data_IF_016740350420
#
_entry.id   IF_016740350420
#
_cell.length_a   1.000
_cell.length_b   1.000
_cell.length_c   1.000
_cell.angle_alpha   90.00
_cell.angle_beta   90.00
_cell.angle_gamma   90.00
#
_symmetry.space_group_name_H-M   'P 1'
#
loop_
_entity.id
_entity.type
_entity.pdbx_description
1 polymer ?
#
# COMPACT_ATOMS: atom_id res chain seq x y z
N UNK A 1 80.26 1.15 -27.68
CA UNK A 1 79.15 0.77 -26.41
C UNK A 1 77.84 1.52 -26.64
N UNK A 2 77.20 0.81 -27.08
CA UNK A 2 75.45 0.94 -27.37
C UNK A 2 74.76 -0.07 -26.40
N UNK A 3 74.43 0.47 -25.68
CA UNK A 3 73.30 -0.49 -24.24
C UNK A 3 71.94 -0.16 -25.02
N UNK A 4 71.45 -1.95 -25.09
CA UNK A 4 70.26 -2.27 -25.19
C UNK A 4 69.64 -2.55 -23.63
N UNK A 5 68.78 -1.79 -23.19
CA UNK A 5 67.90 -2.10 -22.14
C UNK A 5 66.63 -3.07 -22.72
N UNK A 6 66.48 -3.70 -22.10
CA UNK A 6 65.46 -4.96 -22.22
C UNK A 6 64.05 -4.64 -21.24
N UNK A 7 63.20 -4.82 -21.68
CA UNK A 7 61.92 -4.38 -20.69
C UNK A 7 61.51 -5.30 -19.93
N UNK A 8 61.18 -5.09 -18.87
CA UNK A 8 61.08 -6.08 -17.50
C UNK A 8 58.97 -6.52 -17.64
N UNK A 9 59.05 -7.49 -17.87
CA UNK A 9 57.55 -7.95 -18.32
C UNK A 9 56.54 -7.33 -17.19
N UNK A 10 55.72 -6.75 -17.21
CA UNK A 10 54.28 -6.27 -16.78
C UNK A 10 53.58 -6.99 -16.69
N UNK A 11 53.59 -8.18 -16.70
CA UNK A 11 52.64 -9.16 -16.91
C UNK A 11 52.08 -10.12 -15.31
N UNK A 12 53.08 -10.23 -14.76
CA UNK A 12 52.03 -11.00 -13.07
C UNK A 12 51.50 -10.41 -12.22
N UNK A 13 51.44 -8.46 -12.65
CA UNK A 13 50.03 -8.05 -11.80
C UNK A 13 48.79 -7.62 -12.44
N UNK A 14 48.65 -7.78 -13.90
CA UNK A 14 47.58 -7.92 -14.71
C UNK A 14 46.83 -9.53 -14.72
N UNK A 15 47.88 -10.21 -14.38
CA UNK A 15 46.81 -11.93 -14.16
C UNK A 15 46.38 -12.32 -13.07
N UNK A 16 46.98 -11.44 -12.19
CA UNK A 16 46.61 -11.27 -10.47
C UNK A 16 45.21 -10.72 -10.52
N UNK A 17 44.94 -9.86 -11.20
CA UNK A 17 43.69 -8.62 -11.22
C UNK A 17 42.75 -9.68 -11.84
N UNK A 18 43.52 -10.26 -12.95
CA UNK A 18 42.08 -10.80 -14.17
C UNK A 18 41.77 -11.97 -12.80
N UNK A 19 42.62 -12.88 -12.54
CA UNK A 19 41.99 -14.36 -12.02
C UNK A 19 40.88 -14.20 -10.73
N UNK A 20 41.45 -12.60 -9.68
CA UNK A 20 40.85 -12.23 -8.41
C UNK A 20 39.50 -11.61 -9.11
N UNK A 21 39.42 -11.04 -9.97
CA UNK A 21 37.96 -10.85 -10.78
C UNK A 21 37.02 -11.85 -11.31
N UNK A 22 37.59 -12.90 -11.64
CA UNK A 22 36.92 -13.50 -12.36
C UNK A 22 36.19 -14.91 -11.41
N UNK A 23 36.94 -15.36 -10.07
CA UNK A 23 36.57 -16.03 -8.55
C UNK A 23 35.79 -15.10 -7.97
N UNK A 24 35.89 -13.88 -7.71
CA UNK A 24 35.02 -13.10 -7.50
C UNK A 24 33.16 -13.46 -8.38
N UNK A 25 33.78 -12.78 -9.26
CA UNK A 25 32.70 -13.32 -10.47
C UNK A 25 31.71 -14.78 -10.46
N UNK A 26 32.54 -15.99 -10.33
CA UNK A 26 32.01 -17.24 -10.63
C UNK A 26 31.56 -17.45 -8.53
N UNK A 27 32.11 -16.75 -8.11
CA UNK A 27 31.79 -16.97 -6.49
C UNK A 27 30.30 -16.10 -6.43
N UNK A 28 30.29 -14.90 -7.14
CA UNK A 28 28.88 -13.95 -7.19
C UNK A 28 27.54 -15.28 -7.79
N UNK A 29 27.99 -16.05 -9.24
CA UNK A 29 27.34 -17.03 -9.79
C UNK A 29 27.28 -18.27 -9.18
N UNK A 30 27.59 -18.73 -8.46
CA UNK A 30 27.18 -20.29 -7.54
C UNK A 30 26.38 -19.71 -6.23
N UNK A 31 26.55 -17.96 -5.87
CA UNK A 31 25.47 -17.91 -4.66
C UNK A 31 24.51 -17.41 -5.17
N UNK A 32 24.11 -16.66 -6.56
CA UNK A 32 23.29 -16.81 -7.53
C UNK A 32 22.37 -17.93 -7.90
N UNK A 33 22.69 -19.07 -8.16
CA UNK A 33 22.75 -20.28 -8.39
C UNK A 33 22.17 -21.14 -7.63
N UNK A 34 22.79 -21.29 -6.15
CA UNK A 34 22.34 -21.63 -4.87
C UNK A 34 20.97 -21.56 -4.42
N UNK A 35 20.84 -19.93 -4.07
CA UNK A 35 20.13 -18.98 -3.69
C UNK A 35 18.57 -19.04 -4.47
N UNK A 36 18.63 -19.49 -5.83
CA UNK A 36 17.28 -19.84 -6.63
C UNK A 36 16.88 -21.35 -6.59
N UNK A 37 17.64 -22.35 -6.34
CA UNK A 37 17.32 -23.35 -5.93
C UNK A 37 16.57 -23.72 -4.88
N UNK A 38 17.08 -22.83 -3.72
CA UNK A 38 16.27 -23.51 -2.44
C UNK A 38 14.87 -22.08 -1.97
N UNK A 39 14.72 -21.42 -2.79
CA UNK A 39 13.10 -21.26 -2.88
C UNK A 39 11.94 -21.33 -4.05
N UNK A 40 12.72 -22.08 -4.69
CA UNK A 40 11.62 -23.36 -5.45
C UNK A 40 10.89 -24.25 -4.85
N UNK A 41 11.70 -24.71 -3.51
CA UNK A 41 11.60 -26.27 -3.05
C UNK A 41 10.23 -25.84 -1.75
N UNK A 42 10.81 -24.69 -0.78
CA UNK A 42 9.67 -24.62 -0.34
C UNK A 42 8.44 -24.16 -0.58
N UNK A 43 8.32 -23.42 -1.73
CA UNK A 43 7.04 -23.16 -2.60
C UNK A 43 6.34 -24.17 -3.37
N UNK A 44 7.13 -25.10 -3.52
CA UNK A 44 6.20 -26.05 -3.87
C UNK A 44 5.83 -27.30 -2.97
N UNK A 45 6.71 -27.03 -1.52
CA UNK A 45 5.69 -27.81 -0.47
C UNK A 45 4.70 -26.78 0.02
N UNK A 46 4.65 -25.34 -0.27
CA UNK A 46 3.57 -24.74 -0.33
C UNK A 46 2.23 -24.96 -1.03
N UNK A 47 2.80 -25.11 -2.39
CA UNK A 47 1.84 -25.57 -3.62
C UNK A 47 1.50 -23.93 -4.47
N UNK A 48 2.40 -23.53 -4.50
CA UNK A 48 2.06 -21.99 -4.82
C UNK A 48 3.46 -21.86 -6.12
N UNK A 49 3.65 -21.28 -7.07
CA UNK A 49 3.77 -20.75 -7.84
C UNK A 49 5.02 -19.15 -7.53
N UNK A 50 5.93 -19.49 -8.06
CA UNK A 50 6.69 -17.95 -7.63
C UNK A 50 5.99 -16.80 -8.42
N UNK A 51 5.40 -16.59 -9.17
CA UNK A 51 4.85 -15.44 -9.40
C UNK A 51 3.55 -14.85 -8.24
N UNK A 52 2.64 -16.26 -8.01
CA UNK A 52 1.68 -16.02 -7.05
C UNK A 52 2.10 -15.49 -5.77
N UNK A 53 3.64 -16.08 -5.12
CA UNK A 53 4.04 -16.27 -4.14
C UNK A 53 4.54 -14.49 -4.38
N UNK A 54 4.80 -14.18 -5.52
CA UNK A 54 5.75 -12.40 -5.12
C UNK A 54 4.46 -11.60 -5.02
N UNK A 55 3.50 -11.76 -5.78
CA UNK A 55 2.10 -11.04 -5.61
C UNK A 55 1.31 -11.22 -4.45
N UNK A 56 1.17 -12.36 -3.66
CA UNK A 56 0.60 -12.66 -2.61
C UNK A 56 1.38 -11.73 -1.20
N UNK A 57 2.65 -11.72 -1.81
CA UNK A 57 3.69 -10.85 -0.78
C UNK A 57 3.57 -9.10 -0.68
N UNK A 58 3.34 -9.08 -2.04
CA UNK A 58 3.58 -7.70 -2.34
C UNK A 58 2.29 -6.79 -1.94
N UNK A 59 1.02 -7.73 -2.31
CA UNK A 59 -0.14 -7.18 -2.02
C UNK A 59 -0.22 -7.11 -0.58
N UNK A 60 -0.05 -8.21 0.12
CA UNK A 60 0.17 -8.43 1.87
C UNK A 60 0.84 -6.95 2.34
N UNK A 61 1.92 -6.69 2.32
CA UNK A 61 2.27 -5.83 2.84
C UNK A 61 1.97 -4.40 2.71
N UNK A 62 1.84 -4.00 1.09
CA UNK A 62 1.01 -2.78 0.83
C UNK A 62 -0.79 -2.22 1.24
N UNK A 63 -1.35 -3.59 1.01
CA UNK A 63 -2.22 -3.91 1.39
C UNK A 63 -2.83 -3.93 3.33
N UNK A 64 -1.74 -4.63 4.24
CA UNK A 64 -1.54 -4.61 5.27
C UNK A 64 -2.50 -5.76 6.07
N UNK A 65 -2.88 -6.59 4.97
CA UNK A 65 -3.30 -8.14 5.02
C UNK A 65 -2.53 -9.03 4.86
N UNK A 66 -3.10 -10.10 5.43
CA UNK A 66 -2.19 -11.75 4.90
C UNK A 66 -2.92 -12.00 3.66
N UNK A 67 -2.82 -12.32 2.59
CA UNK A 67 -3.39 -13.30 1.77
C UNK A 67 -2.86 -14.59 1.27
N UNK A 68 -3.20 -15.19 2.77
CA UNK A 68 -3.29 -16.93 2.99
C UNK A 68 -3.99 -17.75 1.53
N UNK A 69 -4.69 -17.54 1.19
CA UNK A 69 -5.79 -17.81 -0.02
C UNK A 69 -4.85 -18.54 -0.96
N UNK A 70 -5.21 -20.22 -1.21
CA UNK A 70 -4.33 -21.03 -2.01
C UNK A 70 -3.44 -21.44 -1.97
N UNK A 71 -2.86 -21.69 -0.42
CA UNK A 71 -1.33 -22.35 -0.26
C UNK A 71 -1.97 -24.08 0.24
N UNK A 72 -2.37 -24.57 -1.12
CA UNK A 72 -2.92 -25.75 -0.93
C UNK A 72 -2.51 -26.78 -0.65
N UNK A 73 -1.06 -26.55 0.00
CA UNK A 73 0.03 -28.05 0.84
C UNK A 73 0.25 -27.16 1.99
N UNK A 74 -0.34 -25.72 2.40
CA UNK A 74 0.42 -25.07 3.77
C UNK A 74 0.09 -26.52 4.99
N UNK A 75 -1.38 -26.92 4.98
CA UNK A 75 -2.11 -27.79 6.05
C UNK A 75 -1.08 -29.25 5.89
N UNK A 76 -0.61 -29.42 4.91
CA UNK A 76 -0.36 -30.55 4.83
C UNK A 76 1.73 -30.95 5.02
N UNK A 77 2.09 -29.78 5.86
CA UNK A 77 3.70 -29.70 5.78
C UNK A 77 4.08 -30.33 7.24
N UNK A 78 4.94 -31.34 7.32
CA UNK A 78 5.02 -32.11 8.61
C UNK A 78 5.74 -31.53 10.05
N UNK A 79 4.95 -31.46 10.71
CA UNK A 79 5.72 -31.04 12.27
C UNK A 79 6.81 -30.24 12.09
N UNK A 80 7.57 -31.48 12.07
CA UNK A 80 8.91 -31.30 11.97
C UNK A 80 9.96 -30.44 11.11
N UNK A 81 9.12 -29.74 9.95
CA UNK A 81 9.46 -29.19 8.45
C UNK A 81 8.91 -27.98 8.59
N UNK A 82 8.00 -28.01 9.35
CA UNK A 82 7.43 -25.96 9.60
C UNK A 82 8.09 -25.12 10.08
N UNK A 83 8.85 -24.97 11.10
CA UNK A 83 10.25 -24.16 11.25
C UNK A 83 10.71 -23.72 10.24
N UNK A 84 11.63 -24.92 9.57
CA UNK A 84 12.39 -24.36 8.18
C UNK A 84 11.93 -23.44 7.09
N UNK A 85 10.57 -24.08 7.01
CA UNK A 85 9.61 -23.43 5.63
C UNK A 85 9.46 -21.92 5.99
N UNK A 86 8.91 -21.94 7.53
CA UNK A 86 8.72 -20.40 7.77
C UNK A 86 9.69 -19.48 7.69
N UNK A 87 10.88 -20.28 8.29
CA UNK A 87 12.01 -19.20 8.03
C UNK A 87 12.80 -18.75 7.09
N UNK A 88 12.28 -20.41 5.43
CA UNK A 88 12.73 -20.33 4.66
C UNK A 88 11.69 -18.93 3.49
N UNK A 89 10.49 -19.05 3.90
CA UNK A 89 9.80 -18.02 3.48
C UNK A 89 9.55 -16.56 4.13
N UNK A 90 9.74 -16.37 5.37
CA UNK A 90 10.57 -15.35 5.62
C UNK A 90 11.39 -14.78 5.08
N UNK A 91 12.79 -15.42 4.46
CA UNK A 91 14.23 -14.75 4.02
C UNK A 91 13.61 -14.79 2.24
N UNK A 92 12.85 -15.11 2.16
CA UNK A 92 12.19 -14.90 0.48
C UNK A 92 11.23 -13.32 0.73
N UNK A 93 10.62 -13.18 1.60
CA UNK A 93 9.69 -12.05 1.92
C UNK A 93 10.60 -10.86 1.92
N UNK A 94 11.72 -11.49 2.70
CA UNK A 94 12.68 -10.07 2.63
C UNK A 94 13.42 -9.86 1.56
N UNK A 95 13.29 -10.76 0.60
CA UNK A 95 13.91 -10.40 -0.49
C UNK A 95 13.00 -10.04 -1.68
N UNK A 96 11.69 -10.16 -1.25
CA UNK A 96 10.93 -9.65 -2.08
C UNK A 96 10.52 -8.23 -2.04
N UNK A 97 10.68 -7.99 -0.99
CA UNK A 97 9.90 -6.68 -0.44
C UNK A 97 11.42 -5.60 -0.46
N UNK A 98 12.27 -5.88 -0.65
CA UNK A 98 13.66 -5.54 -0.86
C UNK A 98 13.96 -5.56 -2.53
N UNK A 99 12.60 -6.19 -3.82
CA UNK A 99 13.09 -6.04 -4.57
C UNK A 99 12.73 -4.75 -5.39
N UNK A 100 13.44 -4.75 -6.99
CA UNK A 100 12.84 -3.61 -7.65
C UNK A 100 11.21 -3.15 -7.98
N UNK A 101 10.58 -4.61 -8.42
CA UNK A 101 9.26 -4.68 -8.32
C UNK A 101 8.75 -4.45 -6.96
N UNK A 102 9.19 -4.68 -6.10
CA UNK A 102 8.30 -3.90 -5.01
C UNK A 102 8.30 -2.64 -4.73
N UNK A 103 9.20 -2.32 -4.92
CA UNK A 103 9.69 -0.62 -4.82
C UNK A 103 8.64 0.43 -5.78
N UNK A 104 8.70 -0.25 -7.23
CA UNK A 104 8.01 0.12 -8.36
C UNK A 104 6.55 -0.08 -7.54
N UNK A 105 6.09 -1.03 -7.29
CA UNK A 105 4.56 -1.25 -6.61
C UNK A 105 4.33 -0.18 -5.41
N UNK A 106 5.41 -0.13 -4.37
CA UNK A 106 5.28 0.75 -2.93
C UNK A 106 4.95 2.22 -4.10
N UNK A 107 5.79 2.58 -4.80
CA UNK A 107 6.20 4.24 -5.11
C UNK A 107 4.77 4.27 -5.82
N UNK A 108 4.35 3.50 -6.93
CA UNK A 108 2.97 3.86 -7.17
C UNK A 108 1.53 3.98 -6.55
N UNK A 109 1.40 2.88 -5.33
CA UNK A 109 1.12 3.30 -4.42
C UNK A 109 0.80 4.57 -3.69
N UNK A 110 1.85 4.79 -3.30
CA UNK A 110 2.46 5.71 -2.62
C UNK A 110 1.82 7.55 -3.20
N UNK A 111 1.95 7.30 -4.57
CA UNK A 111 1.87 8.37 -5.50
C UNK A 111 0.34 8.55 -5.34
N UNK A 112 -0.33 7.77 -5.77
CA UNK A 112 -1.59 7.30 -5.86
C UNK A 112 -2.65 7.86 -4.79
N UNK A 113 -1.85 7.88 -3.25
CA UNK A 113 -2.64 7.93 -1.82
C UNK A 113 -1.70 9.53 -1.45
N UNK A 114 -1.43 10.38 -2.29
CA UNK A 114 -0.88 11.88 -2.45
C UNK A 114 -1.66 12.67 -2.38
N UNK A 115 -2.52 13.72 -0.93
CA UNK A 115 -3.11 14.27 -0.79
C UNK A 115 -2.78 15.60 -1.89
N UNK A 116 -3.33 15.79 -2.40
CA UNK A 116 -4.25 16.98 -3.81
C UNK A 116 -4.46 18.00 -2.89
N UNK A 117 -4.05 19.37 -3.15
CA UNK A 117 -4.40 20.87 -2.90
C UNK A 117 -5.98 20.82 -3.35
N UNK A 118 -6.84 21.35 -2.68
CA UNK A 118 -7.73 21.78 -2.75
C UNK A 118 -8.10 23.50 -2.61
N UNK A 119 -8.47 23.65 -3.55
CA UNK A 119 -7.92 25.41 -4.02
C UNK A 119 -9.72 25.77 -3.89
N UNK A 120 -10.29 25.99 -3.16
CA UNK A 120 -11.83 26.64 -3.00
C UNK A 120 -11.91 27.95 -4.25
N UNK A 121 -12.75 27.49 -5.52
CA UNK A 121 -13.39 28.41 -6.20
C UNK A 121 -13.21 30.08 -5.78
N UNK A 122 -12.88 30.84 -6.46
CA UNK A 122 -13.00 32.34 -6.41
C UNK A 122 -14.33 33.12 -6.15
N UNK A 123 -14.73 33.88 -5.89
CA UNK A 123 -15.93 34.25 -5.60
C UNK A 123 -16.41 34.73 -6.88
N UNK A 124 -15.57 35.35 -7.83
CA UNK A 124 -15.46 35.19 -8.70
C UNK A 124 -16.11 34.66 -9.60
N UNK A 125 -15.24 33.70 -9.94
CA UNK A 125 -15.73 31.87 -10.53
C UNK A 125 -17.17 31.80 -10.42
N UNK A 126 -17.00 31.59 -8.80
CA UNK A 126 -18.57 30.81 -8.23
C UNK A 126 -19.65 31.76 -8.63
N UNK A 127 -19.89 33.08 -8.86
CA UNK A 127 -20.39 33.65 -9.30
C UNK A 127 -20.70 33.39 -10.90
N UNK A 128 -19.92 33.81 -11.77
CA UNK A 128 -19.69 33.03 -13.33
C UNK A 128 -20.64 31.89 -13.10
N UNK A 129 -20.16 30.76 -12.66
CA UNK A 129 -20.49 29.47 -12.72
C UNK A 129 -22.09 29.11 -12.22
N UNK A 130 -22.58 29.81 -11.14
CA UNK A 130 -23.78 30.35 -10.71
C UNK A 130 -24.82 30.57 -12.06
N UNK A 131 -24.22 32.37 -12.51
CA UNK A 131 -25.08 32.84 -13.57
C UNK A 131 -24.97 31.93 -14.43
N UNK A 132 -23.77 31.09 -15.17
CA UNK A 132 -24.05 29.87 -15.99
C UNK A 132 -25.15 29.32 -15.77
N UNK A 133 -24.90 28.45 -14.84
CA UNK A 133 -26.00 27.31 -14.75
C UNK A 133 -27.33 28.05 -14.56
N UNK A 134 -27.69 28.86 -14.35
CA UNK A 134 -29.44 29.68 -14.12
C UNK A 134 -29.72 29.91 -15.62
N UNK A 135 -28.56 30.31 -16.75
CA UNK A 135 -28.61 30.57 -17.72
C UNK A 135 -28.77 29.52 -18.35
N UNK A 136 -28.27 28.35 -18.36
CA UNK A 136 -28.71 26.62 -18.97
C UNK A 136 -30.09 26.45 -18.61
N UNK A 137 -30.18 26.52 -17.39
CA UNK A 137 -31.49 26.39 -16.42
C UNK A 137 -32.82 26.85 -17.18
N UNK A 138 -32.50 28.06 -17.68
CA UNK A 138 -33.60 28.62 -18.70
C UNK A 138 -33.63 28.20 -19.92
N UNK A 139 -32.89 28.21 -20.61
CA UNK A 139 -33.06 27.51 -21.67
C UNK A 139 -33.69 25.89 -21.80
N UNK A 140 -32.94 25.21 -20.99
CA UNK A 140 -33.73 23.92 -21.06
C UNK A 140 -35.33 23.68 -20.55
N UNK A 141 -35.04 24.96 -19.54
CA UNK A 141 -36.75 24.63 -19.27
C UNK A 141 -37.80 25.08 -20.29
N UNK A 142 -37.16 26.43 -21.50
CA UNK A 142 -37.90 26.52 -22.61
C UNK A 142 -37.70 25.80 -23.39
N UNK A 143 -36.94 25.05 -23.80
CA UNK A 143 -37.01 24.20 -24.40
C UNK A 143 -37.94 23.05 -24.24
N UNK A 144 -38.08 22.46 -22.83
CA UNK A 144 -39.28 21.15 -22.33
C UNK A 144 -40.35 22.23 -22.56
N UNK A 145 -40.67 23.52 -22.37
CA UNK A 145 -41.92 23.84 -22.44
C UNK A 145 -42.42 24.10 -24.10
N UNK A 146 -41.33 24.25 -24.45
CA UNK A 146 -41.47 24.03 -26.26
C UNK A 146 -42.35 22.78 -26.87
N UNK A 147 -41.75 21.76 -26.11
CA UNK A 147 -41.91 20.03 -26.38
C UNK A 147 -43.21 19.80 -25.74
N UNK A 148 -44.08 20.58 -24.73
CA UNK A 148 -44.68 19.58 -23.69
C UNK A 148 -46.30 20.06 -24.15
N UNK A 149 -46.55 19.13 -23.92
CA UNK A 149 -48.27 18.69 -24.24
C UNK A 149 -49.15 20.04 -22.99
N UNK A 150 -50.88 19.85 -23.89
CA UNK A 150 -51.27 20.79 -23.34
C UNK A 150 -51.23 20.79 -22.17
N UNK A 151 -51.09 19.57 -21.37
CA UNK A 151 -51.60 19.07 -19.52
C UNK A 151 -50.34 19.55 -18.73
N UNK A 152 -48.95 19.75 -19.55
CA UNK A 152 -47.95 19.75 -18.89
C UNK A 152 -47.27 21.01 -18.98
N UNK A 153 -47.98 22.27 -20.42
CA UNK A 153 -47.27 23.41 -20.59
C UNK A 153 -47.83 24.56 -19.43
N UNK A 154 -48.77 24.76 -18.32
CA UNK A 154 -48.76 25.63 -17.28
C UNK A 154 -48.01 24.87 -16.03
N UNK A 155 -47.25 23.76 -16.13
CA UNK A 155 -46.44 23.34 -15.23
C UNK A 155 -44.89 23.97 -15.42
N UNK A 156 -44.77 23.41 -17.23
CA UNK A 156 -43.22 24.36 -17.19
C UNK A 156 -43.22 25.72 -17.39
N UNK A 157 -44.39 26.29 -17.61
CA UNK A 157 -44.17 28.04 -17.73
C UNK A 157 -44.14 28.62 -16.21
N UNK A 158 -44.94 28.17 -15.49
CA UNK A 158 -44.17 28.07 -13.92
C UNK A 158 -43.39 27.68 -13.20
N UNK A 159 -42.39 26.70 -13.96
CA UNK A 159 -41.20 26.41 -13.95
C UNK A 159 -40.12 27.40 -14.48
N UNK A 160 -40.19 27.56 -15.63
CA UNK A 160 -39.55 28.71 -16.38
C UNK A 160 -39.65 30.04 -15.26
N UNK A 161 -40.66 30.68 -14.97
CA UNK A 161 -41.24 31.97 -13.88
C UNK A 161 -40.18 31.70 -13.28
N UNK A 162 -39.84 30.91 -12.16
CA UNK A 162 -39.22 30.33 -11.36
C UNK A 162 -37.74 30.57 -11.83
N UNK A 163 -37.37 29.69 -13.06
CA UNK A 163 -35.48 29.74 -13.18
C UNK A 163 -35.40 31.03 -13.72
N UNK A 164 -36.56 31.88 -14.45
CA UNK A 164 -36.22 33.27 -14.86
C UNK A 164 -35.74 34.06 -13.05
N UNK A 165 -36.55 33.61 -12.35
CA UNK A 165 -36.29 34.62 -10.73
C UNK A 165 -35.10 34.55 -10.66
N UNK A 166 -34.57 32.86 -10.52
CA UNK A 166 -33.62 32.20 -9.97
C UNK A 166 -32.00 33.10 -10.58
N UNK A 167 -32.23 33.35 -12.28
CA UNK A 167 -31.26 34.15 -13.24
C UNK A 167 -31.16 35.04 -12.40
N UNK A 168 -32.22 35.99 -12.50
CA UNK A 168 -31.86 38.02 -11.94
C UNK A 168 -31.67 37.83 -10.34
N UNK A 169 -31.88 36.71 -9.22
CA UNK A 169 -31.46 36.38 -8.07
C UNK A 169 -29.67 35.68 -8.44
N UNK A 170 -29.08 35.17 -9.03
CA UNK A 170 -27.88 34.96 -9.18
C UNK A 170 -26.98 36.16 -10.14
N UNK A 171 -27.82 37.08 -10.89
CA UNK A 171 -26.68 38.06 -11.64
C UNK A 171 -26.88 39.09 -10.43
N UNK A 172 -28.06 39.59 -9.51
CA UNK A 172 -27.36 40.60 -8.50
C UNK A 172 -26.16 40.49 -7.71
N UNK A 173 -25.52 41.47 -8.09
CA UNK A 173 -24.65 41.75 -7.52
C UNK A 173 -24.74 41.53 -5.88
N UNK A 174 -25.40 42.03 -5.39
CA UNK A 174 -26.03 41.62 -3.37
C UNK A 174 -26.38 40.59 -3.32
N UNK A 175 -25.93 39.38 -4.17
CA UNK A 175 -26.93 38.10 -3.95
C UNK A 175 -26.29 37.70 -2.77
N UNK A 176 -27.06 37.06 -1.82
CA UNK A 176 -26.74 37.36 -0.33
C UNK A 176 -25.83 36.35 0.33
N UNK A 177 -25.60 35.41 -0.79
CA UNK A 177 -25.20 34.09 -0.60
C UNK A 177 -23.60 34.19 -1.29
N UNK A 178 -23.23 34.89 -2.34
CA UNK A 178 -22.10 35.11 -2.95
C UNK A 178 -21.85 36.50 -1.83
N UNK A 179 -22.19 37.24 -1.30
CA UNK A 179 -21.78 37.95 -0.21
C UNK A 179 -21.07 37.23 0.85
N UNK A 180 -21.99 36.54 1.22
CA UNK A 180 -21.47 35.66 2.50
C UNK A 180 -20.27 34.77 2.30
N UNK A 181 -20.17 34.33 0.92
CA UNK A 181 -19.35 33.55 0.58
C UNK A 181 -17.71 34.50 0.73
N UNK A 182 -17.68 35.75 -0.08
CA UNK A 182 -16.58 36.47 -0.58
C UNK A 182 -16.04 36.69 0.96
N UNK A 183 -17.22 37.60 1.85
CA UNK A 183 -16.54 37.42 3.09
C UNK A 183 -15.24 36.19 3.92
N UNK A 184 -16.20 35.11 3.75
CA UNK A 184 -15.60 33.75 4.40
C UNK A 184 -14.76 33.24 3.40
N UNK A 185 -14.30 33.63 2.41
CA UNK A 185 -13.56 33.26 1.35
C UNK A 185 -12.22 32.88 1.77
N UNK A 186 -11.20 34.29 2.15
CA UNK A 186 -10.20 33.68 2.82
C UNK A 186 -10.21 33.00 4.00
N UNK A 187 -11.06 32.46 4.53
CA UNK A 187 -10.88 31.92 6.06
C UNK A 187 -11.00 30.64 5.07
N UNK A 188 -11.66 30.13 4.34
CA UNK A 188 -12.02 29.07 3.32
C UNK A 188 -10.22 28.48 3.02
N UNK A 189 -10.06 29.46 2.20
CA UNK A 189 -8.12 29.37 1.22
C UNK A 189 -7.61 29.09 2.77
N UNK A 190 -7.63 29.56 3.59
CA UNK A 190 -6.74 29.08 5.10
C UNK A 190 -7.15 27.80 5.83
N UNK A 191 -7.94 27.68 5.71
CA UNK A 191 -8.53 26.38 6.46
C UNK A 191 -8.44 25.01 5.29
N UNK A 192 -8.45 25.65 4.17
CA UNK A 192 -8.11 24.59 2.88
C UNK A 192 -6.72 24.13 2.82
N UNK A 193 -5.64 25.42 3.09
CA UNK A 193 -4.05 25.08 2.93
C UNK A 193 -3.96 24.26 3.98
N UNK A 194 -4.51 24.88 5.77
CA UNK A 194 -3.87 23.98 6.72
C UNK A 194 -3.89 22.63 6.35
N UNK A 195 -5.25 22.05 5.95
CA UNK A 195 -5.94 20.83 5.70
C UNK A 195 -5.01 20.20 4.88
N UNK A 196 -4.78 20.95 4.06
CA UNK A 196 -3.69 20.49 2.89
C UNK A 196 -2.17 20.08 3.55
N UNK A 197 -1.71 20.82 4.26
CA UNK A 197 -0.34 20.74 4.97
C UNK A 197 -0.05 19.85 6.01
N UNK A 198 -1.34 19.21 6.96
CA UNK A 198 -1.59 17.99 7.83
C UNK A 198 -1.70 16.37 7.20
N UNK A 199 -2.74 16.62 6.13
CA UNK A 199 -2.55 15.69 4.98
C UNK A 199 -1.09 15.34 4.71
N UNK A 200 -0.81 16.28 3.93
CA UNK A 200 0.83 16.41 3.56
C UNK A 200 1.74 15.50 4.51
N UNK A 201 1.68 15.94 5.81
CA UNK A 201 2.25 15.71 6.77
C UNK A 201 2.40 14.29 7.18
N UNK A 202 1.01 13.60 7.59
CA UNK A 202 0.62 12.74 7.94
C UNK A 202 0.51 11.82 6.52
N UNK A 203 0.67 12.23 5.84
CA UNK A 203 0.93 11.12 4.20
C UNK A 203 2.61 10.49 4.33
N UNK A 204 3.42 11.93 4.71
CA UNK A 204 4.81 11.93 4.59
C UNK A 204 5.32 10.60 5.48
N UNK A 205 4.57 10.71 6.60
CA UNK A 205 4.58 10.06 7.81
C UNK A 205 4.42 8.58 7.24
N UNK A 206 3.54 8.58 7.08
CA UNK A 206 2.20 7.13 6.40
C UNK A 206 3.63 6.39 5.67
N UNK A 207 3.66 7.41 4.26
CA UNK A 207 4.65 6.59 3.48
C UNK A 207 5.88 7.10 3.26
N UNK A 208 6.77 6.63 3.88
CA UNK A 208 8.47 7.01 3.92
C UNK A 208 8.77 7.02 2.67
N UNK A 209 9.95 7.46 2.56
CA UNK A 209 10.75 7.68 0.77
C UNK A 209 11.68 6.65 0.90
N UNK A 210 12.04 5.86 1.97
CA UNK A 210 12.30 4.79 2.29
C UNK A 210 11.25 3.58 2.66
N UNK A 211 10.86 3.29 1.52
CA UNK A 211 9.98 1.74 1.50
C UNK A 211 10.17 0.92 2.49
N UNK A 212 11.33 0.21 3.14
CA UNK A 212 11.71 -0.18 4.16
C UNK A 212 11.19 0.15 5.21
N UNK A 213 11.16 0.35 5.72
CA UNK A 213 10.06 1.68 6.89
C UNK A 213 8.84 1.85 6.82
N UNK A 214 8.50 1.48 5.87
CA UNK A 214 6.94 1.01 5.52
C UNK A 214 6.85 -0.56 6.06
N UNK A 215 7.79 -1.19 5.19
CA UNK A 215 8.05 -3.00 5.83
C UNK A 215 7.65 -3.05 7.24
N UNK A 216 8.62 -2.03 7.95
CA UNK A 216 9.10 -2.15 9.36
C UNK A 216 8.05 -2.34 10.18
N UNK A 217 7.40 -0.87 9.94
CA UNK A 217 5.66 -1.22 10.57
C UNK A 217 5.03 -2.55 10.23
N UNK A 218 4.95 -3.09 9.50
CA UNK A 218 4.08 -4.34 8.81
C UNK A 218 5.24 -6.06 9.66
N UNK A 219 6.29 -5.14 9.90
CA UNK A 219 6.76 -6.20 11.16
C UNK A 219 6.51 -6.37 12.60
N UNK A 220 6.41 -4.86 12.83
CA UNK A 220 6.54 -4.35 14.28
C UNK A 220 5.14 -4.79 14.61
N UNK A 221 3.47 -4.93 13.79
CA UNK A 221 2.82 -5.38 13.84
C UNK A 221 2.62 -6.94 14.45
N UNK A 222 3.42 -7.64 13.66
CA UNK A 222 3.67 -8.98 13.50
C UNK A 222 4.30 -9.14 14.88
N UNK A 223 5.08 -8.45 15.38
CA UNK A 223 5.85 -8.69 16.79
C UNK A 223 4.97 -8.32 17.86
N UNK A 224 4.03 -6.80 17.44
CA UNK A 224 3.24 -6.84 18.43
C UNK A 224 1.96 -7.93 18.83
N UNK A 225 1.29 -8.10 17.65
CA UNK A 225 0.35 -9.33 17.61
C UNK A 225 0.59 -10.75 18.23
N UNK A 226 1.98 -11.06 18.72
CA UNK A 226 2.46 -12.52 18.80
C UNK A 226 3.36 -12.43 20.24
N UNK A 227 3.30 -11.10 20.79
CA UNK A 227 4.52 -11.07 22.30
C UNK A 227 3.42 -11.87 23.29
N UNK A 228 2.27 -12.05 23.46
CA UNK A 228 1.87 -12.40 24.94
C UNK A 228 1.17 -14.01 24.33
N UNK A 229 1.95 -14.87 23.53
CA UNK A 229 1.12 -15.92 23.01
C UNK A 229 1.05 -17.28 24.47
N UNK A 230 0.04 -17.54 24.44
CA UNK A 230 0.06 -18.25 25.59
C UNK A 230 0.07 -19.74 24.62
N UNK A 231 1.04 -20.55 23.88
CA UNK A 231 0.87 -21.57 23.70
C UNK A 231 0.72 -23.30 24.61
N UNK A 232 0.49 -22.76 25.98
CA UNK A 232 -0.63 -23.93 26.35
C UNK A 232 -1.71 -23.84 26.62
N UNK A 233 -2.36 -23.03 25.82
CA UNK A 233 -3.80 -22.60 26.39
C UNK A 233 -4.84 -23.63 25.48
N UNK A 234 -5.68 -24.01 26.92
CA UNK A 234 -6.57 -24.83 26.50
C UNK A 234 -7.48 -25.13 25.16
N UNK A 235 -7.90 -25.64 24.50
CA UNK A 235 -8.93 -26.24 23.32
C UNK A 235 -10.36 -27.00 24.02
N UNK A 236 -11.25 -26.91 23.88
CA UNK A 236 -12.48 -27.28 23.89
C UNK A 236 -12.95 -27.90 22.17
N UNK A 237 -13.48 -28.65 22.19
CA UNK A 237 -14.06 -29.15 20.65
C UNK A 237 -15.49 -29.32 20.64
N UNK A 238 -15.94 -28.35 19.89
CA UNK A 238 -17.33 -27.91 19.36
C UNK A 238 -17.93 -28.01 18.41
N UNK A 239 -18.63 -29.09 17.79
CA UNK A 239 -19.39 -30.01 15.96
C UNK A 239 -17.97 -29.14 15.14
N UNK A 240 -17.04 -30.10 15.88
CA UNK A 240 -15.86 -30.36 14.79
C UNK A 240 -14.73 -28.72 14.68
N UNK A 241 -14.87 -28.04 15.64
CA UNK A 241 -14.01 -27.08 15.21
C UNK A 241 -13.63 -26.45 16.76
N UNK A 242 -12.08 -25.98 17.40
CA UNK A 242 -11.66 -25.81 18.23
C UNK A 242 -12.01 -24.37 18.73
N UNK A 243 -11.86 -24.46 19.83
CA UNK A 243 -12.39 -22.91 20.55
C UNK A 243 -11.47 -22.82 21.64
N UNK A 244 -10.82 -21.99 22.22
CA UNK A 244 -10.10 -21.52 23.64
C UNK A 244 -11.36 -21.70 24.11
N UNK A 245 -10.65 -22.29 25.39
CA UNK A 245 -12.17 -22.77 26.80
C UNK A 245 -11.69 -21.18 27.51
N UNK A 246 -10.15 -20.74 27.33
CA UNK A 246 -10.90 -19.02 28.07
C UNK A 246 -10.80 -18.03 27.11
N UNK A 247 -12.25 -17.36 27.31
CA UNK A 247 -12.82 -16.35 27.18
C UNK A 247 -11.73 -15.26 26.53
N UNK A 248 -10.86 -15.11 27.12
CA UNK A 248 -9.65 -13.69 26.58
C UNK A 248 -8.93 -13.94 25.31
N UNK A 249 -8.65 -15.62 25.14
CA UNK A 249 -8.04 -16.05 24.34
C UNK A 249 -8.96 -16.12 22.98
N UNK A 250 -10.25 -16.51 23.56
CA UNK A 250 -11.23 -16.41 22.01
C UNK A 250 -11.44 -15.14 21.85
N UNK A 251 -11.27 -14.27 22.56
CA UNK A 251 -11.59 -12.63 21.89
C UNK A 251 -10.38 -12.30 21.04
N UNK A 252 -9.21 -13.01 21.35
CA UNK A 252 -7.98 -12.28 20.67
C UNK A 252 -8.08 -11.91 19.16
N UNK A 253 -7.36 -11.36 17.90
CA UNK A 253 -7.32 -11.25 17.57
C UNK A 253 -7.46 -12.06 16.44
N UNK A 254 -7.45 -12.25 14.70
CA UNK A 254 -7.11 -13.84 13.97
C UNK A 254 -5.59 -13.88 13.33
N UNK A 255 -4.74 -13.04 14.14
CA UNK A 255 -3.06 -12.85 13.58
C UNK A 255 -2.69 -13.43 15.11
N UNK A 256 -3.07 -13.41 16.11
CA UNK A 256 -2.51 -13.76 17.17
C UNK A 256 -3.36 -15.56 17.44
N UNK A 257 -4.39 -15.50 17.27
CA UNK A 257 -4.84 -16.94 16.61
C UNK A 257 -4.48 -18.05 16.00
N UNK A 258 -4.12 -17.45 14.52
CA UNK A 258 -3.04 -18.02 13.70
C UNK A 258 -1.58 -18.21 14.26
N UNK A 259 -1.16 -17.72 15.24
CA UNK A 259 -0.02 -17.88 15.58
C UNK A 259 0.05 -18.73 16.76
N UNK A 260 -0.37 -18.93 17.71
CA UNK A 260 -0.85 -19.84 18.46
C UNK A 260 -1.20 -21.45 17.70
N UNK A 261 -1.83 -21.12 16.46
CA UNK A 261 -2.25 -22.65 15.89
C UNK A 261 -0.89 -23.10 14.70
N UNK A 262 0.39 -22.15 14.84
CA UNK A 262 1.31 -21.79 14.45
C UNK A 262 2.33 -22.93 15.19
N UNK A 263 2.09 -22.84 16.11
CA UNK A 263 3.11 -23.10 17.38
C UNK A 263 4.44 -22.53 17.34
N UNK A 264 4.97 -22.76 19.37
CA UNK A 264 6.20 -21.80 19.69
C UNK A 264 7.47 -22.35 18.52
N UNK A 265 7.48 -23.97 18.40
CA UNK A 265 8.44 -24.09 17.16
C UNK A 265 8.71 -23.43 16.10
N UNK A 266 7.52 -22.47 15.64
CA UNK A 266 7.01 -21.85 14.29
C UNK A 266 7.47 -20.50 14.50
N UNK A 267 6.90 -19.91 15.68
CA UNK A 267 6.40 -18.41 15.86
C UNK A 267 7.57 -17.63 16.67
N UNK A 268 8.94 -18.62 17.23
CA UNK A 268 10.00 -18.16 18.32
C UNK A 268 10.45 -17.88 17.40
N UNK A 269 11.42 -18.93 16.26
CA UNK A 269 12.55 -18.78 15.77
C UNK A 269 11.81 -17.17 14.57
N UNK A 270 10.59 -17.31 14.17
CA UNK A 270 10.06 -16.02 13.30
C UNK A 270 10.18 -14.95 13.61
N UNK A 271 9.69 -14.82 15.28
CA UNK A 271 10.19 -13.42 15.94
C UNK A 271 11.57 -13.04 16.08
N UNK A 272 12.31 -14.06 16.05
CA UNK A 272 13.94 -13.67 16.07
C UNK A 272 14.36 -13.50 14.97
N UNK A 273 13.90 -14.28 14.15
CA UNK A 273 14.47 -13.49 12.64
C UNK A 273 13.82 -12.13 11.95
N UNK A 274 12.48 -11.84 12.08
CA UNK A 274 12.13 -10.50 12.45
C UNK A 274 12.41 -9.37 13.44
N UNK A 275 12.76 -9.86 14.71
CA UNK A 275 13.62 -8.79 15.65
C UNK A 275 14.90 -7.70 14.26
N UNK A 276 15.79 -8.84 14.43
CA UNK A 276 17.03 -9.22 13.54
C UNK A 276 16.70 -8.08 12.34
N UNK A 277 15.62 -8.61 11.53
CA UNK A 277 15.41 -8.12 10.06
C UNK A 277 14.89 -6.34 10.88
N UNK A 278 13.90 -6.16 11.67
CA UNK A 278 13.87 -4.79 12.03
C UNK A 278 14.98 -3.96 12.46
N UNK A 279 15.89 -4.75 13.18
CA UNK A 279 17.11 -3.89 13.52
C UNK A 279 18.19 -3.75 12.09
N UNK A 280 18.06 -4.52 11.18
CA UNK A 280 19.04 -4.01 9.79
C UNK A 280 17.99 -2.63 9.46
N UNK A 281 16.77 -2.55 9.21
CA UNK A 281 16.34 -1.02 8.42
C UNK A 281 16.85 0.23 9.46
N UNK A 282 16.83 0.58 8.60
CA UNK A 282 17.73 1.96 9.21
C UNK A 282 16.43 3.05 8.56
#
# INVERSE_FOLDING_TARGET
MTHTTTPKKIILPAVIYFTTTLMLFIYLLLCSFTSNKFADEFLKQLGISKTAADEKITSSFLGGSLDAYGLKNAKNIALGNRKAVALELLAYTKKQVSSAAFVKEYTAMKESYKPKEYIPQTPEEMRAEGIKAAKEGVVKTEESLKKADASMKPIFQKVLEDAKKNLVFSEDPNNKHIVAYTKNYPGFVKSSRENFERQLADWEKKYPTNHLLYVKVRLQEFMNETKDIDFGAELVSKNGKKYFVNRAYESKGNRWKMAFRAGKEVVEPAREFVQKWIDEIN
#
